data_IF_387621245735
#
_entry.id   IF_387621245735
#
_cell.length_a   1.000
_cell.length_b   1.000
_cell.length_c   1.000
_cell.angle_alpha   90.00
_cell.angle_beta   90.00
_cell.angle_gamma   90.00
#
_symmetry.space_group_name_H-M   'P 1'
#
loop_
_entity.id
_entity.type
_entity.pdbx_description
1 polymer ?
#
# COMPACT_ATOMS: atom_id res chain seq x y z
N UNK A 1 5.16 22.65 7.65
CA UNK A 1 5.12 22.00 6.32
C UNK A 1 5.51 20.48 7.03
N UNK A 2 4.83 19.39 6.51
CA UNK A 2 5.10 17.82 7.39
C UNK A 2 6.57 17.58 6.69
N UNK A 3 7.35 16.90 7.78
CA UNK A 3 8.39 15.77 7.24
C UNK A 3 8.18 14.71 6.94
N UNK A 4 9.26 14.19 6.66
CA UNK A 4 8.85 12.39 6.45
C UNK A 4 8.69 11.92 7.14
N UNK A 5 9.30 11.88 8.74
CA UNK A 5 9.15 11.59 9.69
C UNK A 5 7.67 11.87 10.19
N UNK A 6 7.10 13.09 9.98
CA UNK A 6 5.69 13.12 10.62
C UNK A 6 4.78 12.22 9.70
N UNK A 7 4.70 12.26 7.98
CA UNK A 7 4.11 11.60 7.21
C UNK A 7 4.15 10.28 7.77
N UNK A 8 4.98 9.20 7.98
CA UNK A 8 5.65 8.15 8.69
C UNK A 8 4.38 8.14 9.77
N UNK A 9 4.64 8.92 11.01
CA UNK A 9 4.07 8.77 11.99
C UNK A 9 2.31 9.25 11.48
N UNK A 10 2.00 9.35 10.88
CA UNK A 10 0.75 9.49 10.72
C UNK A 10 0.16 8.37 10.05
N UNK A 11 0.89 7.74 9.07
CA UNK A 11 0.72 6.91 8.53
C UNK A 11 0.28 5.33 9.70
N UNK A 12 1.49 5.41 10.38
CA UNK A 12 1.36 4.35 11.49
C UNK A 12 0.28 4.01 12.50
N UNK A 13 -0.14 5.60 13.15
CA UNK A 13 -0.91 5.65 13.52
C UNK A 13 -2.40 5.06 13.01
N UNK A 14 -2.79 5.66 11.88
CA UNK A 14 -3.44 5.13 10.95
C UNK A 14 -3.31 3.52 11.14
N UNK A 15 -2.28 2.88 10.88
CA UNK A 15 -2.28 1.40 10.63
C UNK A 15 -2.59 0.78 12.12
N UNK A 16 -2.15 1.34 13.57
CA UNK A 16 -2.73 1.15 14.25
C UNK A 16 -4.17 1.01 14.97
N UNK A 17 -4.82 2.24 14.37
CA UNK A 17 -6.13 2.05 14.06
C UNK A 17 -7.08 1.21 13.58
N UNK A 18 -6.56 0.54 12.21
CA UNK A 18 -6.95 -0.01 11.31
C UNK A 18 -6.32 -1.82 12.23
N UNK A 19 -5.91 -1.42 13.09
CA UNK A 19 -5.36 -3.33 13.90
C UNK A 19 -6.63 -2.81 15.14
N UNK A 20 -7.07 -2.16 15.74
CA UNK A 20 -8.11 -1.96 16.50
C UNK A 20 -8.97 -2.37 16.29
N UNK A 21 -9.57 -1.47 15.17
CA UNK A 21 -10.76 -1.75 14.41
C UNK A 21 -10.85 -3.63 14.23
N UNK A 22 -10.01 -3.86 13.29
CA UNK A 22 -9.84 -5.66 12.90
C UNK A 22 -10.02 -6.18 14.45
N UNK A 23 -9.37 -6.04 15.18
CA UNK A 23 -9.41 -7.00 16.54
C UNK A 23 -10.71 -6.71 17.50
N UNK A 24 -11.48 -5.69 16.99
CA UNK A 24 -13.07 -5.63 17.32
C UNK A 24 -13.98 -6.33 16.63
N UNK A 25 -14.32 -6.39 15.28
CA UNK A 25 -14.64 -7.21 14.41
C UNK A 25 -14.45 -8.38 14.49
N UNK A 26 -13.20 -9.02 14.83
CA UNK A 26 -12.65 -10.48 15.24
C UNK A 26 -13.65 -10.87 16.68
N UNK A 27 -13.57 -9.89 17.65
CA UNK A 27 -14.32 -10.07 19.09
C UNK A 27 -15.69 -10.18 18.69
N UNK A 28 -16.44 -9.59 17.49
CA UNK A 28 -17.84 -9.52 17.36
C UNK A 28 -18.24 -10.45 16.70
N UNK A 29 -17.27 -11.70 16.16
CA UNK A 29 -17.77 -12.92 15.16
C UNK A 29 -17.65 -14.12 15.86
N UNK A 30 -19.19 -14.77 15.85
CA UNK A 30 -19.54 -16.10 16.23
C UNK A 30 -20.87 -15.98 16.67
N UNK A 31 -20.73 -17.47 17.53
CA UNK A 31 -22.66 -17.46 18.25
C UNK A 31 -23.17 -16.72 19.28
N UNK A 32 -24.19 -16.12 18.79
CA UNK A 32 -24.25 -15.05 19.37
C UNK A 32 -23.60 -13.79 19.01
N UNK A 33 -22.62 -13.65 18.33
CA UNK A 33 -21.61 -12.33 17.79
C UNK A 33 -22.67 -11.51 17.01
N UNK A 34 -22.30 -10.36 16.92
CA UNK A 34 -22.35 -8.95 16.02
C UNK A 34 -23.02 -9.34 14.80
N UNK A 35 -21.48 -10.11 14.16
CA UNK A 35 -21.39 -10.02 12.93
C UNK A 35 -21.53 -11.30 12.55
N UNK A 36 -22.55 -11.61 11.32
CA UNK A 36 -22.03 -12.50 10.59
C UNK A 36 -21.11 -12.60 9.53
N UNK A 37 -20.65 -14.53 9.14
CA UNK A 37 -19.38 -14.78 8.42
C UNK A 37 -19.03 -13.66 7.23
N UNK A 38 -20.36 -13.23 6.10
CA UNK A 38 -20.31 -11.86 5.42
C UNK A 38 -19.69 -10.69 5.80
N UNK A 39 -20.67 -10.35 7.26
CA UNK A 39 -20.12 -8.87 7.45
C UNK A 39 -18.50 -8.88 7.85
N UNK A 40 -18.16 -9.72 8.26
CA UNK A 40 -16.94 -9.67 8.71
C UNK A 40 -15.28 -10.11 7.51
N UNK A 41 -16.52 -10.54 6.75
CA UNK A 41 -15.23 -10.78 4.86
C UNK A 41 -15.67 -9.64 4.15
N UNK A 42 -16.49 -8.51 4.27
CA UNK A 42 -16.73 -7.48 3.64
C UNK A 42 -15.79 -6.25 4.57
N UNK A 43 -15.94 -6.02 6.71
CA UNK A 43 -15.25 -5.34 6.74
C UNK A 43 -14.05 -5.74 6.78
N UNK A 44 -13.41 -7.21 6.78
CA UNK A 44 -12.06 -7.03 6.60
C UNK A 44 -11.32 -6.68 4.57
N UNK A 45 -12.11 -6.21 4.08
CA UNK A 45 -11.89 -6.36 2.76
C UNK A 45 -11.86 -4.61 3.22
N UNK A 46 -12.67 -4.03 3.40
CA UNK A 46 -12.52 -2.84 3.93
C UNK A 46 -11.41 -1.96 4.57
N UNK A 47 -10.98 -2.92 5.61
CA UNK A 47 -10.07 -2.35 6.47
C UNK A 47 -8.96 -2.72 5.56
N UNK A 48 -8.76 -3.86 4.76
CA UNK A 48 -7.29 -4.25 3.70
C UNK A 48 -7.08 -2.70 3.10
N UNK A 49 -8.23 -2.90 1.97
CA UNK A 49 -8.62 -1.75 1.39
C UNK A 49 -8.08 -0.68 1.78
N UNK A 50 -8.19 -0.17 2.75
CA UNK A 50 -8.06 1.17 3.67
C UNK A 50 -6.37 1.10 4.17
N UNK A 51 -6.33 0.48 4.70
CA UNK A 51 -4.50 0.41 5.39
C UNK A 51 -3.61 0.30 3.62
N UNK A 52 -3.80 -0.32 2.47
CA UNK A 52 -3.14 0.23 0.88
C UNK A 52 -3.49 1.34 0.53
N UNK A 53 -4.76 2.35 0.79
CA UNK A 53 -4.69 3.70 0.55
C UNK A 53 -3.98 4.30 1.30
N UNK A 54 -3.97 3.77 2.59
CA UNK A 54 -3.20 4.90 3.57
C UNK A 54 -1.21 4.63 2.87
N UNK A 55 -1.03 3.65 2.84
CA UNK A 55 0.64 3.27 2.37
C UNK A 55 0.38 4.04 1.04
N UNK A 56 -0.25 4.16 -0.17
CA UNK A 56 -0.18 4.64 -1.37
C UNK A 56 -0.56 5.77 -0.91
N UNK A 57 -1.04 6.73 -0.24
CA UNK A 57 -0.89 8.06 0.12
C UNK A 57 0.20 8.67 1.47
N UNK A 58 0.85 7.98 2.07
CA UNK A 58 2.28 7.53 2.74
C UNK A 58 3.15 7.58 1.64
N UNK A 59 3.17 7.01 0.95
CA UNK A 59 4.33 6.86 -0.09
C UNK A 59 4.30 8.09 -1.33
N UNK A 60 3.55 8.87 -1.45
CA UNK A 60 3.52 9.33 -2.32
C UNK A 60 3.15 10.82 -1.97
N UNK A 61 3.26 11.04 -0.29
CA UNK A 61 3.78 12.30 0.52
C UNK A 61 4.85 12.73 0.80
N UNK A 62 5.64 10.82 0.91
CA UNK A 62 7.47 11.31 1.53
C UNK A 62 7.64 11.34 -0.11
N UNK A 63 7.56 10.84 -1.63
CA UNK A 63 8.57 11.71 -2.62
C UNK A 63 7.87 12.35 -2.97
N UNK A 64 6.93 12.95 -2.70
CA UNK A 64 6.61 14.77 -3.26
C UNK A 64 7.68 15.58 -1.94
N UNK A 65 7.67 15.01 -0.90
CA UNK A 65 8.25 15.73 0.09
C UNK A 65 9.95 16.01 -0.02
N UNK A 66 10.50 14.88 -0.71
CA UNK A 66 11.81 14.40 -1.17
C UNK A 66 12.30 15.54 -2.73
N UNK A 67 11.65 14.84 -3.02
CA UNK A 67 11.86 16.08 -4.05
C UNK A 67 11.49 17.19 -4.17
N UNK A 68 10.38 17.90 -3.41
CA UNK A 68 10.40 19.14 -2.83
C UNK A 68 11.73 19.67 -2.00
N UNK A 69 12.36 19.09 -1.40
CA UNK A 69 13.07 19.56 -0.14
C UNK A 69 14.84 19.15 -0.46
N UNK A 70 14.48 18.06 -1.30
CA UNK A 70 16.03 17.51 -1.51
C UNK A 70 17.00 17.74 -2.41
N UNK A 71 18.35 18.60 -2.56
CA UNK A 71 18.73 19.31 -3.34
C UNK A 71 19.49 18.24 -4.15
N UNK A 72 19.56 17.15 -3.97
CA UNK A 72 19.59 16.19 -5.26
C UNK A 72 18.98 15.81 -6.32
N UNK A 73 17.52 16.65 -6.15
CA UNK A 73 16.28 15.96 -6.49
C UNK A 73 16.17 17.02 -7.89
N UNK A 74 15.72 16.62 -9.14
CA UNK A 74 15.83 17.26 -10.31
C UNK A 74 15.10 18.67 -9.77
N UNK A 75 14.36 19.02 -9.54
CA UNK A 75 13.53 20.60 -8.85
C UNK A 75 14.45 21.36 -8.14
N UNK A 76 15.06 20.67 -7.18
CA UNK A 76 16.03 21.56 -6.12
C UNK A 76 17.73 21.84 -7.06
N UNK A 77 18.23 21.26 -8.49
CA UNK A 77 18.75 21.73 -8.74
C UNK A 77 18.90 22.46 -9.93
N UNK A 78 17.58 22.36 -10.17
CA UNK A 78 17.04 23.21 -11.59
C UNK A 78 16.76 24.69 -10.79
N UNK A 79 15.81 24.77 -9.42
CA UNK A 79 15.22 26.20 -9.17
C UNK A 79 15.80 25.96 -7.78
N UNK A 80 16.79 27.48 -8.09
CA UNK A 80 17.49 27.71 -6.74
C UNK A 80 16.94 28.14 -5.35
N UNK A 81 15.37 29.28 -5.74
CA UNK A 81 14.99 29.79 -5.04
C UNK A 81 13.77 29.74 -5.71
N UNK A 82 12.30 29.84 -4.43
CA UNK A 82 10.97 29.79 -5.08
C UNK A 82 10.49 31.34 -4.39
N UNK A 83 9.25 31.56 -5.01
CA UNK A 83 9.21 33.53 -5.07
C UNK A 83 7.85 33.22 -4.20
N UNK A 84 7.19 31.86 -3.57
CA UNK A 84 6.14 31.84 -3.19
C UNK A 84 5.91 30.90 -2.06
N UNK A 85 5.57 30.45 -0.61
CA UNK A 85 5.37 29.78 0.27
C UNK A 85 4.90 28.53 -0.31
N UNK A 86 6.01 27.41 0.00
CA UNK A 86 4.86 25.55 -0.75
C UNK A 86 5.24 25.55 -2.19
N UNK A 87 5.61 26.74 -3.27
CA UNK A 87 6.16 26.12 -4.60
C UNK A 87 6.65 25.31 -4.68
N UNK A 88 7.74 24.99 -4.08
CA UNK A 88 8.40 23.55 -4.45
C UNK A 88 7.47 22.31 -3.97
N UNK A 89 6.62 22.22 -3.22
CA UNK A 89 5.81 21.31 -3.08
C UNK A 89 4.72 20.97 -4.17
N UNK A 90 3.94 22.04 -4.38
CA UNK A 90 3.10 22.38 -5.26
C UNK A 90 3.59 21.82 -6.94
N UNK A 91 4.84 22.35 -7.16
CA UNK A 91 5.71 21.83 -7.93
C UNK A 91 6.33 20.16 -8.50
N UNK A 92 6.47 20.16 -6.95
CA UNK A 92 6.78 18.39 -6.97
C UNK A 92 5.71 17.68 -7.18
N UNK A 93 4.34 18.12 -6.83
CA UNK A 93 3.31 17.21 -7.13
C UNK A 93 2.48 17.11 -8.50
N UNK A 94 3.20 18.47 -8.99
CA UNK A 94 2.56 18.57 -10.58
C UNK A 94 3.47 17.50 -11.34
N UNK A 95 5.04 17.72 -11.05
CA UNK A 95 5.78 16.83 -11.70
C UNK A 95 5.63 15.25 -11.63
N UNK A 96 5.22 14.89 -10.30
CA UNK A 96 4.77 13.58 -9.97
C UNK A 96 3.32 13.07 -10.55
N UNK A 97 2.50 14.00 -10.52
CA UNK A 97 1.02 13.60 -11.20
C UNK A 97 1.22 14.06 -12.55
N UNK A 98 2.01 14.61 -13.33
CA UNK A 98 1.85 14.79 -14.42
C UNK A 98 1.99 13.22 -15.15
N UNK A 99 1.25 12.99 -16.03
CA UNK A 99 1.38 12.04 -17.28
C UNK A 99 2.26 12.48 -18.45
N UNK A 100 3.15 10.91 -18.32
CA UNK A 100 4.31 11.33 -19.37
C UNK A 100 3.71 10.85 -20.58
N UNK A 101 2.14 10.31 -20.84
CA UNK A 101 1.20 10.30 -22.12
C UNK A 101 0.14 11.13 -21.96
N UNK A 102 -0.23 11.49 -22.73
CA UNK A 102 -1.97 12.25 -22.18
C UNK A 102 -2.73 11.07 -22.25
N UNK A 103 -2.41 9.63 -22.81
CA UNK A 103 -3.75 8.58 -22.92
C UNK A 103 -2.84 7.76 -21.21
N UNK A 104 -2.72 7.97 -20.89
CA UNK A 104 -1.93 7.49 -19.48
C UNK A 104 -2.10 7.66 -18.15
N UNK A 105 -2.51 6.96 -17.11
CA UNK A 105 -2.74 7.77 -16.15
C UNK A 105 -1.82 7.37 -15.13
N UNK A 106 -1.45 8.21 -14.20
CA UNK A 106 -0.56 8.03 -13.17
C UNK A 106 -1.11 7.21 -11.93
N UNK A 107 -0.60 5.73 -12.23
CA UNK A 107 -1.03 4.71 -11.13
C UNK A 107 0.19 4.86 -10.13
N UNK A 108 -0.40 5.34 -8.76
CA UNK A 108 0.37 5.15 -7.39
C UNK A 108 0.03 4.04 -6.60
N UNK A 109 0.21 2.55 -7.41
CA UNK A 109 -0.85 1.52 -6.51
C UNK A 109 0.46 0.52 -7.05
N UNK A 110 1.23 0.83 -7.42
CA UNK A 110 2.79 -0.61 -7.74
C UNK A 110 3.78 0.40 -6.40
N UNK A 111 4.66 -0.61 -5.89
CA UNK A 111 5.86 -0.09 -5.41
C UNK A 111 6.84 0.37 -6.18
N UNK A 112 6.84 -0.59 -7.48
CA UNK A 112 8.05 -0.30 -8.62
C UNK A 112 7.74 1.06 -9.36
N UNK A 113 6.20 1.16 -9.47
CA UNK A 113 6.37 2.58 -9.71
C UNK A 113 6.56 3.77 -9.28
N UNK A 114 6.68 3.89 -7.54
CA UNK A 114 7.30 5.01 -6.43
C UNK A 114 8.63 4.44 -6.69
N UNK A 115 9.30 3.79 -6.87
CA UNK A 115 11.15 3.49 -7.47
C UNK A 115 11.48 4.29 -8.78
N UNK A 116 10.84 4.05 -9.83
CA UNK A 116 11.27 4.39 -10.95
C UNK A 116 10.66 6.11 -10.99
N UNK A 117 9.95 6.18 -10.01
CA UNK A 117 10.06 7.65 -10.17
C UNK A 117 10.68 8.59 -9.39
N UNK A 118 11.20 7.58 -8.18
CA UNK A 118 12.01 8.20 -7.66
C UNK A 118 13.40 8.07 -7.98
N UNK A 119 13.65 7.15 -9.23
CA UNK A 119 15.09 7.13 -9.64
C UNK A 119 14.93 8.37 -11.10
N UNK A 120 13.79 8.66 -11.44
CA UNK A 120 13.68 9.55 -12.07
C UNK A 120 14.12 11.49 -11.89
N UNK A 121 13.27 11.56 -10.50
CA UNK A 121 13.00 12.87 -9.99
C UNK A 121 14.46 13.31 -9.18
N UNK A 122 14.17 12.07 -8.16
CA UNK A 122 15.22 12.17 -7.03
C UNK A 122 17.08 12.01 -7.50
N UNK A 123 16.94 10.92 -8.27
CA UNK A 123 17.91 10.19 -8.29
C UNK A 123 18.48 9.24 -7.47
N UNK A 124 20.11 8.93 -7.90
CA UNK A 124 20.65 8.01 -6.75
C UNK A 124 20.64 8.65 -5.24
N UNK A 125 19.99 7.26 -4.15
CA UNK A 125 20.23 7.65 -3.28
C UNK A 125 19.08 7.67 -2.51
N UNK A 126 17.99 7.85 -3.10
CA UNK A 126 16.55 7.65 -2.50
C UNK A 126 16.18 6.68 -1.55
N UNK A 127 15.16 7.00 -0.87
CA UNK A 127 15.01 6.05 0.21
C UNK A 127 13.94 5.15 -0.20
N UNK A 128 13.31 4.75 -1.47
CA UNK A 128 12.37 4.31 -2.15
C UNK A 128 13.32 2.89 -2.54
N UNK A 129 13.77 2.00 -1.47
CA UNK A 129 14.33 0.85 -1.31
C UNK A 129 14.12 0.26 -0.27
N UNK A 130 13.56 -1.15 -0.49
CA UNK A 130 13.15 -1.94 0.43
C UNK A 130 13.93 -3.76 0.43
N UNK A 131 13.61 -4.21 0.87
CA UNK A 131 14.40 -5.37 1.03
C UNK A 131 13.36 -6.38 -0.42
N UNK A 132 14.01 -7.40 -1.08
CA UNK A 132 13.23 -7.93 -1.78
C UNK A 132 12.20 -8.89 -1.25
N UNK A 133 11.91 -9.07 -0.28
CA UNK A 133 10.78 -10.39 -0.10
C UNK A 133 9.63 -9.45 0.61
N UNK A 134 10.14 -7.44 1.29
CA UNK A 134 9.21 -6.84 1.27
C UNK A 134 8.37 -6.38 -0.04
N UNK A 135 9.16 -6.15 -1.21
CA UNK A 135 8.95 -6.20 -2.42
C UNK A 135 7.54 -7.03 -3.06
N UNK A 136 7.82 -8.04 -2.82
CA UNK A 136 7.02 -9.72 -3.07
C UNK A 136 6.08 -9.58 -2.56
N UNK A 137 5.70 -9.65 -1.25
CA UNK A 137 4.80 -9.33 -0.66
C UNK A 137 3.86 -8.04 -0.82
N UNK A 138 4.36 -6.87 -1.10
CA UNK A 138 3.61 -5.70 -1.31
C UNK A 138 2.88 -6.09 -2.29
N UNK A 139 3.76 -6.88 -3.71
CA UNK A 139 2.93 -7.79 -5.11
C UNK A 139 2.29 -8.30 -4.65
N UNK A 140 1.62 -9.17 -3.62
CA UNK A 140 0.93 -10.05 -3.25
C UNK A 140 -0.30 -9.32 -2.81
N UNK A 141 0.03 -8.21 -1.89
CA UNK A 141 -1.06 -7.32 -1.54
C UNK A 141 -2.00 -6.36 -2.56
N UNK A 142 -1.10 -5.96 -3.14
CA UNK A 142 -1.72 -5.23 -4.39
C UNK A 142 -2.46 -6.28 -5.02
N UNK A 143 -2.44 -7.93 -5.53
CA UNK A 143 -3.21 -8.41 -6.11
C UNK A 143 -4.55 -9.23 -5.43
N UNK A 144 -4.31 -9.11 -4.27
CA UNK A 144 -5.32 -9.30 -3.10
C UNK A 144 -6.39 -7.88 -3.49
N UNK A 145 -5.71 -6.25 -3.12
CA UNK A 145 -6.04 -5.25 -3.25
C UNK A 145 -7.27 -5.46 -4.86
N UNK A 146 -6.83 -5.31 -5.63
CA UNK A 146 -7.56 -5.46 -7.30
C UNK A 146 -8.33 -6.63 -7.62
N UNK A 147 -8.36 -7.58 -6.62
CA UNK A 147 -9.65 -8.52 -7.09
C UNK A 147 -10.51 -7.78 -5.68
N UNK A 148 -10.42 -7.50 -4.96
CA UNK A 148 -11.59 -6.96 -4.32
C UNK A 148 -12.16 -5.50 -5.08
N UNK A 149 -11.17 -4.29 -5.61
CA UNK A 149 -11.79 -3.07 -5.95
C UNK A 149 -12.34 -3.14 -7.30
N UNK A 150 -11.03 -4.41 -8.13
CA UNK A 150 -11.49 -4.50 -9.21
C UNK A 150 -12.24 -5.59 -9.28
N UNK A 151 -13.43 -5.64 -10.59
CA UNK A 151 -14.37 -6.75 -10.86
C UNK A 151 -14.19 -7.41 -12.16
N UNK A 152 -12.82 -7.58 -12.16
CA UNK A 152 -12.59 -7.66 -13.83
C UNK A 152 -11.70 -9.18 -13.51
N UNK A 153 -12.20 -9.72 -14.83
CA UNK A 153 -11.46 -11.17 -14.91
C UNK A 153 -10.01 -11.49 -14.99
N UNK A 154 -9.54 -10.50 -15.36
CA UNK A 154 -7.99 -10.22 -15.19
C UNK A 154 -7.83 -10.30 -13.57
N UNK A 155 -8.27 -9.44 -13.01
CA UNK A 155 -8.02 -9.92 -11.46
C UNK A 155 -8.16 -10.66 -10.49
N UNK A 156 -9.56 -11.11 -10.94
CA UNK A 156 -9.58 -12.64 -10.17
C UNK A 156 -8.59 -13.54 -10.71
N UNK A 157 -8.44 -13.66 -11.99
CA UNK A 157 -7.68 -14.48 -12.57
C UNK A 157 -5.98 -14.55 -11.90
N UNK A 158 -5.40 -13.38 -11.71
CA UNK A 158 -4.16 -12.91 -11.23
C UNK A 158 -3.95 -13.25 -9.23
N UNK A 159 -5.45 -13.45 -8.69
CA UNK A 159 -5.77 -13.34 -7.34
C UNK A 159 -5.92 -15.30 -7.34
N UNK A 160 -6.43 -15.70 -8.19
CA UNK A 160 -6.43 -16.82 -8.19
C UNK A 160 -5.31 -17.61 -8.33
N UNK A 161 -3.98 -17.34 -9.55
CA UNK A 161 -3.10 -17.78 -9.63
C UNK A 161 -2.17 -17.28 -8.10
N UNK A 162 -1.99 -16.26 -8.02
CA UNK A 162 -1.40 -15.85 -6.87
C UNK A 162 -1.77 -16.79 -5.45
N UNK A 163 -2.76 -16.89 -4.95
CA UNK A 163 -3.48 -17.67 -3.97
C UNK A 163 -2.78 -19.13 -3.98
N UNK A 164 -2.65 -19.92 -5.23
CA UNK A 164 -2.29 -21.28 -5.69
C UNK A 164 -0.80 -21.39 -5.24
N UNK A 165 -0.12 -20.11 -5.64
CA UNK A 165 1.50 -20.06 -5.23
C UNK A 165 2.11 -20.24 -4.08
N UNK A 166 2.99 -20.70 -3.69
CA UNK A 166 3.53 -20.14 -2.54
C UNK A 166 3.17 -18.68 -2.10
N UNK A 167 3.65 -18.34 -0.77
CA UNK A 167 3.60 -19.18 0.02
C UNK A 167 2.19 -20.08 0.15
N UNK A 168 1.00 -19.41 -0.15
CA UNK A 168 -0.14 -19.99 0.52
C UNK A 168 -0.67 -21.26 -0.37
N UNK A 169 -0.10 -21.84 -1.21
CA UNK A 169 -0.25 -23.58 -2.07
C UNK A 169 -1.32 -23.83 -1.79
N UNK A 170 -2.29 -23.04 -1.55
CA UNK A 170 -4.15 -23.24 -2.11
C UNK A 170 -4.44 -24.39 -2.97
N UNK A 171 -4.52 -25.73 -2.43
CA UNK A 171 -5.37 -26.80 -3.46
C UNK A 171 -6.56 -26.21 -4.17
N UNK A 172 -6.67 -26.84 -4.94
CA UNK A 172 -8.25 -26.71 -5.94
C UNK A 172 -9.51 -27.09 -5.00
N UNK A 173 -9.60 -28.13 -4.07
CA UNK A 173 -10.13 -28.27 -3.06
C UNK A 173 -10.80 -27.19 -2.31
N UNK A 174 -9.61 -26.28 -2.00
CA UNK A 174 -9.34 -25.38 -0.91
C UNK A 174 -9.99 -24.13 -1.55
N UNK A 175 -9.93 -23.84 -2.69
CA UNK A 175 -9.88 -22.63 -3.42
C UNK A 175 -11.83 -22.38 -4.16
N UNK A 176 -12.61 -23.18 -3.78
CA UNK A 176 -13.67 -23.39 -3.65
C UNK A 176 -14.12 -22.39 -2.76
N UNK A 177 -15.30 -21.50 -3.54
CA UNK A 177 -15.80 -20.38 -2.45
C UNK A 177 -14.84 -19.98 -1.79
N UNK A 178 -13.67 -19.69 -2.13
CA UNK A 178 -12.45 -18.34 -1.89
C UNK A 178 -12.91 -17.16 -2.40
N UNK A 179 -13.04 -16.41 -1.67
CA UNK A 179 -13.46 -14.99 -1.68
C UNK A 179 -12.50 -13.65 -1.37
N UNK A 180 -11.69 -12.86 -1.68
CA UNK A 180 -10.73 -12.09 -1.36
C UNK A 180 -11.15 -11.64 0.55
N UNK A 181 -12.34 -11.37 0.69
CA UNK A 181 -12.32 -11.19 1.97
C UNK A 181 -12.40 -12.44 3.08
N UNK A 182 -12.86 -13.64 2.68
CA UNK A 182 -12.68 -15.00 3.45
C UNK A 182 -11.30 -14.97 3.26
N UNK A 183 -10.48 -14.72 2.59
CA UNK A 183 -8.65 -15.30 2.40
C UNK A 183 -7.86 -14.30 3.09
N UNK A 184 -8.62 -13.14 2.76
CA UNK A 184 -7.86 -12.25 3.95
C UNK A 184 -7.94 -12.43 5.42
N UNK A 185 -9.56 -12.59 6.08
CA UNK A 185 -9.93 -13.22 7.07
C UNK A 185 -9.12 -14.58 7.49
N UNK A 186 -9.59 -15.54 6.94
CA UNK A 186 -9.24 -17.03 7.28
C UNK A 186 -7.88 -17.20 6.94
N UNK A 187 -6.97 -16.75 6.25
CA UNK A 187 -6.11 -17.72 5.76
C UNK A 187 -4.71 -17.20 6.19
N UNK A 188 -3.65 -18.13 6.31
CA UNK A 188 -2.62 -17.76 7.09
C UNK A 188 -1.75 -17.26 6.56
N UNK A 189 -0.57 -16.19 6.81
CA UNK A 189 0.63 -15.95 6.22
C UNK A 189 1.59 -15.33 7.60
N UNK A 190 2.77 -16.85 7.10
CA UNK A 190 3.85 -16.01 8.10
C UNK A 190 3.46 -16.42 9.73
N UNK A 191 2.33 -17.14 9.78
CA UNK A 191 1.77 -17.26 11.11
C UNK A 191 0.63 -16.13 11.83
N UNK A 192 0.54 -15.67 10.99
CA UNK A 192 -0.49 -14.64 10.87
C UNK A 192 -1.56 -14.51 10.03
N UNK A 193 -3.18 -13.78 10.19
CA UNK A 193 -4.46 -13.40 9.18
C UNK A 193 -3.67 -13.10 7.80
N UNK A 194 -3.87 -12.95 6.94
CA UNK A 194 -3.40 -12.17 5.89
C UNK A 194 -3.61 -10.81 6.38
N UNK A 195 -4.57 -10.09 6.78
CA UNK A 195 -4.67 -8.99 6.69
C UNK A 195 -3.46 -8.46 8.19
N UNK A 196 -3.24 -9.37 8.88
CA UNK A 196 -2.46 -9.03 10.08
C UNK A 196 -0.84 -9.20 9.28
N UNK A 197 -0.39 -9.77 8.96
CA UNK A 197 0.32 -9.90 7.97
C UNK A 197 0.98 -8.61 7.07
N UNK A 198 -0.55 -8.02 6.49
CA UNK A 198 -0.35 -6.93 5.49
C UNK A 198 -0.09 -5.87 6.08
N UNK A 199 -0.92 -5.59 7.49
CA UNK A 199 -0.43 -4.48 8.40
C UNK A 199 0.92 -4.61 8.74
N UNK A 200 1.80 -5.43 9.51
CA UNK A 200 2.81 -5.33 9.99
C UNK A 200 4.38 -5.59 8.65
N UNK A 201 3.59 -6.11 7.28
CA UNK A 201 4.52 -5.75 6.35
C UNK A 201 4.25 -4.06 6.02
N UNK A 202 3.08 -3.54 5.86
CA UNK A 202 3.26 -2.24 5.65
C UNK A 202 4.03 -1.01 6.49
N UNK A 203 3.91 -1.61 7.88
CA UNK A 203 4.35 -0.95 9.01
C UNK A 203 5.97 -0.98 8.89
N UNK A 204 6.69 -2.15 8.76
CA UNK A 204 8.12 -2.24 8.11
C UNK A 204 8.65 -1.71 7.18
N UNK A 205 7.71 -1.39 6.15
CA UNK A 205 7.86 -1.30 4.94
C UNK A 205 8.03 0.39 5.31
N UNK A 206 7.46 1.32 5.89
CA UNK A 206 7.53 2.60 6.48
C UNK A 206 8.39 2.68 7.17
N UNK A 207 8.77 1.89 8.48
CA UNK A 207 9.95 2.16 9.25
C UNK A 207 11.53 2.16 8.57
N UNK A 208 11.00 1.11 7.61
CA UNK A 208 12.36 1.18 6.92
C UNK A 208 12.51 2.26 5.37
N UNK A 209 12.03 3.02 4.86
CA UNK A 209 12.08 3.63 3.82
C UNK A 209 12.24 5.34 4.50
N UNK A 210 11.80 5.41 6.14
CA UNK A 210 11.74 6.33 7.00
C UNK A 210 12.31 5.95 8.13
N UNK A 211 13.54 6.01 8.73
CA UNK A 211 13.78 5.13 9.66
C UNK A 211 13.96 6.45 10.83
#
# INVERSE_FOLDING_TARGET
MRTAIAIRDEYLDSLAHIRVAYGKVCSGVGRGGLFTFPDVHKLSEGLFISALTYWEAFCKDVITTDLATLATGTLRSEVKAFRTKNASYRLAEKILNHPDHPARFVEWSSFDTFVSRADAHIGAGHRFVLPQATVQDLTKLKKIRNAIAHKSDKAWDDFSKMIRAAPFNLTGAQCRGVTPGRFIYSTQWSGTTVILHALTTLENAANTLVP
#
